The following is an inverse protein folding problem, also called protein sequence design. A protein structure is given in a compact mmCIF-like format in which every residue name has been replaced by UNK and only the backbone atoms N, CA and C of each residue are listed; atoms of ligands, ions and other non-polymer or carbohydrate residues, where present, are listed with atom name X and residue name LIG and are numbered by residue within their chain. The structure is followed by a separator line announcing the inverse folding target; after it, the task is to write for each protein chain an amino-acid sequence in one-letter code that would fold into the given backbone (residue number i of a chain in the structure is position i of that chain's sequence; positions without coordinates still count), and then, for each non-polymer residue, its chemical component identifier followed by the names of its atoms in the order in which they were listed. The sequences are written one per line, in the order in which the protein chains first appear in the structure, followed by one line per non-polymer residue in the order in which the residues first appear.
data_IF_239619553916
#
_entry.id   IF_239619553916
#
_cell.length_a   1.000
_cell.length_b   1.000
_cell.length_c   1.000
_cell.angle_alpha   90.00
_cell.angle_beta   90.00
_cell.angle_gamma   90.00
#
_symmetry.space_group_name_H-M   'P 1'
#
loop_
_entity.id
_entity.type
_entity.pdbx_description
1 polymer ?
2 non-polymer ?
3 water ?
#
# COMPACT_ATOMS: atom_id res chain seq x y z
N UNK A 24 2.20 -4.79 -20.53
CA UNK A 24 0.75 -4.66 -20.18
C UNK A 24 0.24 -5.83 -19.28
N UNK A 25 -0.18 -5.54 -18.02
CA UNK A 25 -0.35 -4.25 -17.35
C UNK A 25 0.93 -3.79 -16.68
N UNK A 26 1.12 -2.48 -16.64
CA UNK A 26 2.31 -1.85 -16.07
C UNK A 26 2.15 -1.69 -14.57
N UNK A 27 2.91 -2.46 -13.79
CA UNK A 27 2.95 -2.33 -12.33
C UNK A 27 3.91 -1.30 -11.80
N UNK A 28 3.36 -0.30 -11.12
CA UNK A 28 4.13 0.62 -10.31
C UNK A 28 3.92 0.25 -8.85
N UNK A 29 4.99 -0.15 -8.17
CA UNK A 29 4.96 -0.38 -6.72
C UNK A 29 5.37 0.87 -5.95
N UNK A 30 4.64 1.17 -4.89
CA UNK A 30 4.89 2.35 -4.09
C UNK A 30 5.01 1.96 -2.63
N UNK A 31 6.18 2.10 -2.04
CA UNK A 31 6.30 1.73 -0.63
C UNK A 31 6.52 2.99 0.20
N UNK A 32 7.10 2.83 1.38
CA UNK A 32 7.29 3.95 2.30
C UNK A 32 6.62 3.63 3.62
N UNK A 33 6.90 4.40 4.66
CA UNK A 33 6.34 4.13 5.98
C UNK A 33 4.83 4.35 6.06
N UNK A 34 4.24 3.82 7.14
CA UNK A 34 2.87 4.17 7.47
C UNK A 34 2.77 5.68 7.61
N UNK A 35 1.72 6.25 7.03
CA UNK A 35 1.50 7.69 7.00
C UNK A 35 2.61 8.49 6.28
N UNK A 36 3.45 7.83 5.48
CA UNK A 36 4.45 8.50 4.64
C UNK A 36 3.84 9.29 3.48
N UNK A 37 2.63 8.93 3.10
CA UNK A 37 1.93 9.53 1.97
C UNK A 37 1.63 8.60 0.80
N UNK A 38 1.73 7.29 0.97
CA UNK A 38 1.54 6.41 -0.17
C UNK A 38 0.10 6.54 -0.67
N UNK A 39 -0.86 6.29 0.21
CA UNK A 39 -2.29 6.32 -0.18
C UNK A 39 -2.70 7.65 -0.82
N UNK A 40 -2.29 8.76 -0.19
CA UNK A 40 -2.77 10.07 -0.62
C UNK A 40 -2.10 10.49 -1.92
N UNK A 41 -0.86 10.02 -2.13
CA UNK A 41 -0.16 10.23 -3.39
C UNK A 41 -0.88 9.45 -4.50
N UNK A 42 -1.14 8.16 -4.27
CA UNK A 42 -1.84 7.33 -5.27
C UNK A 42 -3.21 7.89 -5.64
N UNK A 43 -3.94 8.36 -4.64
CA UNK A 43 -5.20 9.02 -4.87
C UNK A 43 -5.01 10.22 -5.77
N UNK A 44 -4.01 11.06 -5.47
CA UNK A 44 -3.75 12.23 -6.30
C UNK A 44 -3.53 11.85 -7.77
N UNK A 45 -2.80 10.74 -7.99
CA UNK A 45 -2.49 10.28 -9.35
C UNK A 45 -3.74 9.79 -10.07
N UNK A 46 -4.63 9.13 -9.33
CA UNK A 46 -5.94 8.74 -9.88
C UNK A 46 -6.79 9.98 -10.15
N UNK A 47 -6.70 10.97 -9.27
CA UNK A 47 -7.49 12.19 -9.41
C UNK A 47 -7.04 12.94 -10.66
N UNK A 48 -5.72 13.11 -10.79
CA UNK A 48 -5.17 13.84 -11.94
C UNK A 48 -5.42 13.09 -13.25
N UNK A 49 -5.37 11.76 -13.23
CA UNK A 49 -5.66 10.99 -14.45
C UNK A 49 -7.16 10.94 -14.72
N UNK A 50 -7.98 11.48 -13.80
CA UNK A 50 -9.43 11.50 -13.94
C UNK A 50 -10.09 10.16 -13.67
N UNK A 51 -9.32 9.18 -13.23
CA UNK A 51 -9.81 7.82 -13.01
C UNK A 51 -10.77 7.70 -11.83
N UNK A 52 -10.81 8.73 -10.99
CA UNK A 52 -11.84 8.88 -9.98
C UNK A 52 -13.25 8.96 -10.57
N UNK A 53 -13.45 9.75 -11.63
CA UNK A 53 -14.77 9.91 -12.25
C UNK A 53 -15.31 8.66 -12.98
N UNK A 54 -14.75 7.49 -12.69
CA UNK A 54 -15.07 6.24 -13.38
C UNK A 54 -15.33 5.12 -12.37
N UNK A 55 -16.32 4.26 -12.64
CA UNK A 55 -16.60 3.11 -11.76
C UNK A 55 -15.51 2.03 -11.83
N UNK A 56 -15.33 1.28 -10.75
CA UNK A 56 -14.19 0.34 -10.69
C UNK A 56 -14.12 -0.66 -11.86
N UNK A 57 -15.26 -1.00 -12.46
CA UNK A 57 -15.27 -1.92 -13.60
C UNK A 57 -14.75 -1.25 -14.88
N UNK A 58 -14.82 0.07 -14.94
CA UNK A 58 -14.46 0.79 -16.15
C UNK A 58 -13.05 1.35 -16.15
N UNK A 59 -12.36 1.31 -15.02
CA UNK A 59 -11.06 1.95 -14.88
C UNK A 59 -9.95 1.28 -15.68
N UNK A 60 -9.00 2.11 -16.10
CA UNK A 60 -7.76 1.66 -16.72
C UNK A 60 -6.58 1.73 -15.74
N UNK A 61 -6.61 2.69 -14.81
CA UNK A 61 -5.62 2.77 -13.73
C UNK A 61 -6.34 2.45 -12.42
N UNK A 62 -5.75 1.56 -11.62
CA UNK A 62 -6.35 1.13 -10.36
C UNK A 62 -5.32 1.00 -9.22
N UNK A 63 -5.66 1.50 -8.03
CA UNK A 63 -4.79 1.36 -6.84
C UNK A 63 -5.11 0.05 -6.13
N UNK A 64 -4.10 -0.59 -5.56
CA UNK A 64 -4.28 -1.85 -4.84
C UNK A 64 -3.48 -1.76 -3.55
N UNK A 65 -4.11 -1.95 -2.40
CA UNK A 65 -3.40 -1.75 -1.14
C UNK A 65 -3.03 -3.06 -0.46
N UNK A 66 -1.75 -3.21 -0.15
CA UNK A 66 -1.24 -4.37 0.58
C UNK A 66 -2.02 -4.62 1.87
N UNK A 67 -2.47 -3.54 2.52
CA UNK A 67 -3.25 -3.66 3.75
C UNK A 67 -4.65 -4.24 3.55
N UNK A 68 -5.03 -4.56 2.32
CA UNK A 68 -6.17 -5.43 2.08
C UNK A 68 -5.82 -6.86 2.38
N UNK A 69 -4.53 -7.19 2.42
CA UNK A 69 -4.08 -8.59 2.52
C UNK A 69 -3.58 -9.03 3.90
N UNK A 70 -4.04 -8.35 4.95
CA UNK A 70 -3.74 -8.78 6.30
C UNK A 70 -4.38 -10.13 6.55
N UNK A 71 -3.66 -10.97 7.28
CA UNK A 71 -4.17 -12.25 7.74
C UNK A 71 -5.36 -12.08 8.67
N UNK A 72 -6.34 -12.97 8.52
CA UNK A 72 -7.43 -13.11 9.46
C UNK A 72 -6.81 -13.59 10.78
N UNK A 73 -6.93 -12.82 11.85
CA UNK A 73 -6.34 -13.18 13.15
C UNK A 73 -7.10 -14.31 13.84
N UNK A 74 -6.37 -15.14 14.58
CA UNK A 74 -6.98 -16.18 15.39
C UNK A 74 -7.57 -15.61 16.68
N UNK A 75 -8.23 -16.47 17.45
CA UNK A 75 -8.74 -16.10 18.77
C UNK A 75 -7.61 -15.47 19.58
N UNK A 76 -6.53 -16.23 19.77
CA UNK A 76 -5.40 -15.83 20.61
C UNK A 76 -4.73 -14.57 20.07
N UNK A 77 -4.74 -14.42 18.75
CA UNK A 77 -4.11 -13.27 18.10
C UNK A 77 -4.97 -12.03 18.28
N UNK A 78 -6.27 -12.17 18.00
CA UNK A 78 -7.21 -11.08 18.20
C UNK A 78 -7.19 -10.62 19.66
N UNK A 79 -7.02 -11.58 20.57
CA UNK A 79 -6.87 -11.31 22.01
C UNK A 79 -5.79 -10.27 22.22
N UNK A 80 -4.59 -10.59 21.76
CA UNK A 80 -3.45 -9.69 21.92
C UNK A 80 -3.67 -8.40 21.18
N UNK A 81 -4.35 -8.47 20.04
CA UNK A 81 -4.65 -7.28 19.24
C UNK A 81 -5.43 -6.27 20.07
N UNK A 82 -6.43 -6.75 20.82
CA UNK A 82 -7.18 -5.89 21.72
C UNK A 82 -6.24 -5.27 22.75
N UNK A 83 -5.55 -6.12 23.53
CA UNK A 83 -4.58 -5.67 24.53
C UNK A 83 -3.31 -5.00 23.95
N UNK A 84 -3.46 -4.33 22.78
CA UNK A 84 -2.38 -3.60 22.12
C UNK A 84 -1.12 -4.39 21.77
N UNK A 85 -1.13 -5.71 21.97
CA UNK A 85 0.08 -6.51 21.98
C UNK A 85 0.34 -7.34 20.73
N UNK A 86 -0.15 -6.89 19.56
CA UNK A 86 0.05 -7.62 18.29
C UNK A 86 0.67 -6.74 17.20
N UNK A 87 1.65 -7.29 16.48
CA UNK A 87 2.44 -6.53 15.52
C UNK A 87 1.97 -6.67 14.09
N UNK A 88 1.42 -5.57 13.58
CA UNK A 88 0.86 -5.52 12.24
C UNK A 88 1.85 -5.04 11.22
N UNK A 89 3.07 -4.74 11.66
CA UNK A 89 4.09 -4.24 10.74
C UNK A 89 5.16 -5.27 10.44
N UNK A 90 4.90 -6.51 10.81
CA UNK A 90 5.84 -7.60 10.59
C UNK A 90 5.38 -8.27 9.31
N UNK A 91 6.32 -8.73 8.47
CA UNK A 91 5.97 -9.45 7.23
C UNK A 91 4.93 -10.53 7.44
N UNK A 92 5.15 -11.34 8.47
CA UNK A 92 4.26 -12.43 8.84
C UNK A 92 2.83 -11.95 9.05
N UNK A 93 2.63 -10.70 9.46
CA UNK A 93 1.27 -10.15 9.62
C UNK A 93 0.39 -10.19 8.35
N UNK A 94 1.02 -10.33 7.18
CA UNK A 94 0.34 -10.29 5.87
C UNK A 94 0.23 -11.64 5.22
N UNK A 95 -0.92 -11.88 4.61
CA UNK A 95 -1.15 -13.09 3.85
C UNK A 95 -0.40 -13.02 2.52
N UNK A 96 0.91 -13.21 2.57
CA UNK A 96 1.76 -13.08 1.39
C UNK A 96 1.41 -14.02 0.25
N UNK A 97 0.85 -15.19 0.54
CA UNK A 97 0.50 -16.11 -0.54
C UNK A 97 -0.64 -15.53 -1.39
N UNK A 98 -1.73 -15.16 -0.72
CA UNK A 98 -2.89 -14.54 -1.37
C UNK A 98 -2.41 -13.36 -2.20
N UNK A 99 -1.61 -12.52 -1.55
CA UNK A 99 -1.05 -11.35 -2.19
C UNK A 99 -0.28 -11.73 -3.47
N UNK A 100 0.72 -12.60 -3.34
CA UNK A 100 1.55 -12.95 -4.49
C UNK A 100 0.67 -13.55 -5.57
N UNK A 101 -0.25 -14.43 -5.20
CA UNK A 101 -1.16 -15.01 -6.18
C UNK A 101 -2.07 -14.00 -6.89
N UNK A 102 -2.59 -13.04 -6.15
CA UNK A 102 -3.40 -11.99 -6.76
C UNK A 102 -2.59 -11.25 -7.82
N UNK A 103 -1.55 -10.54 -7.39
CA UNK A 103 -0.60 -9.90 -8.29
C UNK A 103 -0.31 -10.73 -9.53
N UNK A 104 0.01 -12.00 -9.30
CA UNK A 104 0.45 -12.90 -10.35
C UNK A 104 -0.63 -13.02 -11.42
N UNK A 105 -1.89 -13.04 -10.98
CA UNK A 105 -3.05 -13.06 -11.89
C UNK A 105 -3.33 -11.72 -12.53
N UNK A 106 -3.26 -10.64 -11.76
CA UNK A 106 -3.34 -9.28 -12.31
C UNK A 106 -2.38 -9.15 -13.50
N UNK A 107 -1.10 -9.48 -13.25
CA UNK A 107 -0.02 -9.51 -14.28
C UNK A 107 -0.39 -10.35 -15.51
N UNK A 108 -1.09 -11.45 -15.29
CA UNK A 108 -1.56 -12.29 -16.40
C UNK A 108 -2.82 -11.71 -17.08
N UNK A 109 -3.29 -10.53 -16.66
CA UNK A 109 -4.42 -9.85 -17.29
C UNK A 109 -5.80 -10.32 -16.87
N UNK A 110 -5.92 -10.86 -15.66
CA UNK A 110 -7.18 -11.47 -15.21
C UNK A 110 -7.93 -10.60 -14.19
N UNK A 111 -9.23 -10.85 -14.10
CA UNK A 111 -10.06 -10.18 -13.11
C UNK A 111 -9.82 -10.89 -11.78
N UNK A 112 -9.59 -10.13 -10.72
CA UNK A 112 -9.32 -10.71 -9.42
C UNK A 112 -10.35 -10.21 -8.40
N UNK A 113 -10.59 -11.02 -7.38
CA UNK A 113 -11.39 -10.62 -6.23
C UNK A 113 -10.44 -10.33 -5.08
N UNK A 114 -10.48 -9.12 -4.54
CA UNK A 114 -9.61 -8.75 -3.44
C UNK A 114 -10.44 -8.62 -2.16
N UNK A 115 -9.86 -9.01 -0.99
CA UNK A 115 -10.57 -8.87 0.29
C UNK A 115 -10.58 -7.45 0.82
N UNK A 116 -11.40 -7.21 1.83
CA UNK A 116 -11.39 -5.94 2.56
C UNK A 116 -11.22 -6.24 4.05
N UNK A 117 -10.19 -5.66 4.67
CA UNK A 117 -9.91 -5.85 6.09
C UNK A 117 -10.60 -4.76 6.92
N UNK A 118 -11.06 -5.12 8.10
CA UNK A 118 -11.62 -4.15 9.03
C UNK A 118 -10.77 -4.13 10.29
N UNK A 119 -10.07 -3.02 10.51
CA UNK A 119 -9.24 -2.85 11.71
C UNK A 119 -10.12 -2.78 12.96
N UNK A 120 -11.36 -2.35 12.78
CA UNK A 120 -12.31 -2.26 13.88
C UNK A 120 -12.72 -3.64 14.40
N UNK A 121 -12.51 -4.69 13.62
CA UNK A 121 -12.80 -6.07 14.07
C UNK A 121 -11.63 -7.05 13.82
N UNK A 122 -10.59 -6.58 13.13
CA UNK A 122 -9.40 -7.36 12.78
C UNK A 122 -9.73 -8.64 11.99
N UNK A 123 -10.45 -8.45 10.90
CA UNK A 123 -10.87 -9.55 10.03
C UNK A 123 -11.41 -9.00 8.71
N UNK A 124 -11.55 -9.89 7.73
CA UNK A 124 -12.05 -9.51 6.42
C UNK A 124 -13.56 -9.36 6.45
N UNK A 125 -14.09 -8.51 5.56
CA UNK A 125 -15.54 -8.34 5.42
C UNK A 125 -16.08 -9.54 4.65
N UNK A 126 -17.38 -9.87 4.84
CA UNK A 126 -17.94 -10.93 4.01
C UNK A 126 -17.68 -10.68 2.54
N UNK A 127 -18.06 -9.49 2.08
CA UNK A 127 -18.03 -9.16 0.65
C UNK A 127 -16.60 -8.91 0.18
N UNK A 128 -16.43 -8.88 -1.13
CA UNK A 128 -15.10 -8.91 -1.74
C UNK A 128 -15.05 -8.09 -3.02
N UNK A 129 -14.05 -7.22 -3.14
CA UNK A 129 -13.92 -6.31 -4.29
C UNK A 129 -13.40 -6.98 -5.57
N UNK A 130 -14.12 -6.78 -6.67
CA UNK A 130 -13.66 -7.21 -7.98
C UNK A 130 -12.76 -6.12 -8.60
N UNK A 131 -11.63 -6.55 -9.14
CA UNK A 131 -10.75 -5.68 -9.89
C UNK A 131 -10.50 -6.29 -11.27
N UNK A 132 -10.99 -5.58 -12.28
CA UNK A 132 -10.88 -5.98 -13.67
C UNK A 132 -9.56 -5.47 -14.21
N UNK A 133 -9.08 -6.06 -15.32
CA UNK A 133 -7.81 -5.71 -15.89
C UNK A 133 -7.66 -4.22 -16.01
N UNK A 134 -6.46 -3.75 -15.67
CA UNK A 134 -6.10 -2.36 -15.87
C UNK A 134 -4.87 -2.33 -16.76
N UNK A 135 -4.54 -1.14 -17.24
CA UNK A 135 -3.32 -0.92 -17.99
C UNK A 135 -2.19 -0.58 -17.01
N UNK A 136 -2.50 0.23 -16.02
CA UNK A 136 -1.55 0.57 -14.97
C UNK A 136 -2.12 0.14 -13.62
N UNK A 137 -1.29 -0.49 -12.80
CA UNK A 137 -1.65 -0.81 -11.42
C UNK A 137 -0.68 -0.17 -10.43
N UNK A 138 -1.24 0.68 -9.57
CA UNK A 138 -0.50 1.29 -8.49
C UNK A 138 -0.66 0.39 -7.26
N UNK A 139 0.44 -0.23 -6.82
CA UNK A 139 0.44 -1.16 -5.68
C UNK A 139 1.15 -0.58 -4.45
N UNK A 140 0.38 -0.09 -3.49
CA UNK A 140 0.92 0.65 -2.34
C UNK A 140 0.95 -0.19 -1.06
N UNK A 141 2.10 -0.19 -0.38
CA UNK A 141 2.22 -0.95 0.84
C UNK A 141 3.53 -0.78 1.57
N UNK A 142 3.50 -0.92 2.90
CA UNK A 142 4.72 -0.76 3.72
C UNK A 142 5.81 -1.81 3.43
N UNK A 143 5.44 -2.99 2.96
CA UNK A 143 6.41 -4.09 2.78
C UNK A 143 6.30 -4.70 1.39
N UNK A 144 5.94 -3.83 0.45
CA UNK A 144 5.58 -4.24 -0.87
C UNK A 144 6.84 -4.52 -1.68
N UNK A 145 8.02 -4.15 -1.16
CA UNK A 145 9.33 -4.54 -1.75
C UNK A 145 10.12 -5.53 -0.88
N UNK A 146 9.50 -6.06 0.18
CA UNK A 146 10.20 -6.96 1.10
C UNK A 146 10.67 -8.27 0.44
N UNK A 147 9.79 -8.88 -0.34
CA UNK A 147 10.04 -10.18 -0.97
C UNK A 147 10.53 -10.07 -2.42
N UNK A 148 11.66 -10.73 -2.68
CA UNK A 148 12.30 -10.84 -3.99
C UNK A 148 11.32 -11.15 -5.11
N UNK A 149 10.48 -12.16 -4.90
CA UNK A 149 9.51 -12.61 -5.90
C UNK A 149 8.55 -11.52 -6.29
N UNK A 150 8.16 -10.68 -5.34
CA UNK A 150 7.20 -9.61 -5.61
C UNK A 150 7.88 -8.35 -6.17
N UNK A 151 9.02 -7.97 -5.58
CA UNK A 151 9.83 -6.85 -6.08
C UNK A 151 9.95 -6.85 -7.59
N UNK A 152 10.33 -8.00 -8.15
CA UNK A 152 10.74 -8.11 -9.56
C UNK A 152 9.57 -7.99 -10.53
N UNK A 153 8.34 -8.15 -10.02
CA UNK A 153 7.13 -7.95 -10.81
C UNK A 153 6.91 -6.49 -11.22
N UNK A 154 7.43 -5.54 -10.45
CA UNK A 154 7.17 -4.11 -10.65
C UNK A 154 8.00 -3.59 -11.77
N UNK A 155 7.41 -2.80 -12.65
CA UNK A 155 8.21 -2.15 -13.69
C UNK A 155 8.93 -0.94 -13.12
N UNK A 156 8.26 -0.25 -12.21
CA UNK A 156 8.79 0.95 -11.63
C UNK A 156 8.55 0.93 -10.13
N UNK A 157 9.55 1.33 -9.35
CA UNK A 157 9.49 1.24 -7.89
C UNK A 157 9.69 2.59 -7.22
N UNK A 158 8.64 3.02 -6.53
CA UNK A 158 8.64 4.31 -5.86
C UNK A 158 8.65 4.14 -4.34
N UNK A 159 9.37 5.03 -3.68
CA UNK A 159 9.45 5.04 -2.24
C UNK A 159 9.15 6.44 -1.74
N UNK A 160 8.08 6.58 -0.96
CA UNK A 160 7.71 7.87 -0.39
C UNK A 160 8.50 8.06 0.91
N UNK A 161 9.51 8.92 0.86
CA UNK A 161 10.37 9.18 2.00
C UNK A 161 9.81 10.36 2.81
N UNK A 162 9.33 10.03 4.01
CA UNK A 162 8.81 11.04 4.94
C UNK A 162 9.36 10.67 6.32
N UNK A 163 10.02 11.62 6.99
CA UNK A 163 10.68 11.35 8.27
C UNK A 163 9.70 10.75 9.29
N UNK A 164 10.20 9.87 10.15
CA UNK A 164 9.36 9.19 11.17
C UNK A 164 8.55 10.12 12.09
N UNK A 165 9.16 11.19 12.59
CA UNK A 165 8.41 12.07 13.49
C UNK A 165 7.23 12.73 12.77
N UNK A 166 7.42 13.06 11.50
CA UNK A 166 6.34 13.60 10.67
C UNK A 166 5.26 12.54 10.49
N UNK A 167 5.68 11.31 10.22
CA UNK A 167 4.72 10.23 10.01
C UNK A 167 3.93 9.92 11.26
N UNK A 168 4.59 9.94 12.42
CA UNK A 168 3.96 9.62 13.68
C UNK A 168 2.88 10.67 13.97
N UNK A 169 3.17 11.92 13.67
CA UNK A 169 2.21 13.00 13.89
C UNK A 169 0.99 12.83 13.01
N UNK A 170 1.20 12.38 11.77
CA UNK A 170 0.10 12.15 10.83
C UNK A 170 -0.77 11.01 11.34
N UNK A 171 -0.10 9.90 11.68
CA UNK A 171 -0.77 8.69 12.17
C UNK A 171 -1.59 8.92 13.43
N UNK A 172 -1.04 9.69 14.35
CA UNK A 172 -1.70 10.00 15.60
C UNK A 172 -3.01 10.76 15.32
N UNK A 173 -2.86 11.92 14.67
CA UNK A 173 -3.99 12.80 14.33
C UNK A 173 -5.05 12.03 13.54
N UNK A 174 -4.58 11.11 12.69
CA UNK A 174 -5.41 10.24 11.85
C UNK A 174 -6.14 9.13 12.63
N UNK A 175 -5.69 8.83 13.85
CA UNK A 175 -6.27 7.76 14.68
C UNK A 175 -6.90 8.32 15.96
N UNK A 176 -7.82 9.25 15.79
CA UNK A 176 -8.62 9.77 16.89
C UNK A 176 -10.07 9.42 16.57
N UNK A 177 -10.28 8.14 16.31
CA UNK A 177 -11.53 7.68 15.70
C UNK A 177 -12.15 6.50 16.46
N UNK A 181 -7.39 5.61 21.43
CA UNK A 181 -6.89 6.39 22.57
C UNK A 181 -5.36 6.51 22.58
N UNK A 182 -4.88 7.75 22.70
CA UNK A 182 -3.45 8.07 22.63
C UNK A 182 -2.52 7.02 23.19
N UNK A 183 -2.76 6.65 24.43
CA UNK A 183 -1.78 5.90 25.22
C UNK A 183 -1.53 4.51 24.66
N UNK A 184 -2.58 3.88 24.13
CA UNK A 184 -2.45 2.60 23.43
C UNK A 184 -1.69 2.82 22.13
N UNK A 185 -2.10 3.80 21.34
CA UNK A 185 -1.49 4.08 20.04
C UNK A 185 0.01 4.35 20.18
N UNK A 186 0.37 5.23 21.11
CA UNK A 186 1.77 5.61 21.30
C UNK A 186 2.61 4.44 21.82
N UNK A 187 2.14 3.70 22.83
CA UNK A 187 2.92 2.57 23.36
C UNK A 187 3.08 1.47 22.32
N UNK A 188 2.06 1.31 21.48
CA UNK A 188 2.05 0.30 20.43
C UNK A 188 3.07 0.68 19.34
N UNK A 189 3.28 1.97 19.14
CA UNK A 189 4.24 2.47 18.18
C UNK A 189 5.68 2.18 18.59
N UNK A 190 6.01 2.57 19.82
CA UNK A 190 7.38 2.47 20.30
C UNK A 190 7.84 1.02 20.46
N UNK A 191 6.97 0.16 20.99
CA UNK A 191 7.38 -1.20 21.27
C UNK A 191 7.35 -2.06 19.99
N UNK A 192 6.30 -1.92 19.15
CA UNK A 192 6.12 -2.77 17.95
C UNK A 192 6.37 -2.12 16.59
N UNK A 193 5.94 -0.87 16.41
CA UNK A 193 5.95 -0.28 15.08
C UNK A 193 7.31 0.28 14.70
N UNK A 194 7.91 1.07 15.59
CA UNK A 194 9.23 1.65 15.34
C UNK A 194 10.29 0.59 14.95
N UNK A 195 10.41 -0.50 15.72
CA UNK A 195 11.38 -1.55 15.35
C UNK A 195 11.05 -2.24 14.04
N UNK A 196 9.78 -2.63 13.86
CA UNK A 196 9.36 -3.35 12.66
C UNK A 196 9.63 -2.50 11.42
N UNK A 197 9.35 -1.21 11.53
CA UNK A 197 9.67 -0.27 10.46
C UNK A 197 11.15 -0.29 10.12
N UNK A 198 11.97 -0.15 11.14
CA UNK A 198 13.41 -0.08 10.95
C UNK A 198 13.98 -1.39 10.45
N UNK A 199 13.41 -2.51 10.86
CA UNK A 199 14.00 -3.80 10.56
C UNK A 199 13.61 -4.32 9.19
N UNK A 200 12.34 -4.12 8.82
CA UNK A 200 11.79 -4.74 7.62
C UNK A 200 11.53 -3.75 6.50
N UNK A 201 11.03 -2.58 6.86
CA UNK A 201 10.52 -1.63 5.88
C UNK A 201 11.59 -0.68 5.32
N UNK A 202 12.28 0.01 6.23
CA UNK A 202 13.30 0.98 5.86
C UNK A 202 14.42 0.40 4.98
N UNK A 203 14.89 -0.82 5.30
CA UNK A 203 15.93 -1.41 4.44
C UNK A 203 15.55 -1.66 2.96
N UNK A 204 14.25 -1.77 2.67
CA UNK A 204 13.77 -2.02 1.30
C UNK A 204 13.79 -0.74 0.44
N UNK A 205 13.98 0.40 1.07
CA UNK A 205 14.20 1.67 0.35
C UNK A 205 15.32 1.53 -0.67
N UNK A 206 16.34 0.73 -0.37
CA UNK A 206 17.43 0.54 -1.31
C UNK A 206 16.96 -0.07 -2.63
N UNK A 207 15.79 -0.68 -2.66
CA UNK A 207 15.24 -1.22 -3.90
C UNK A 207 14.45 -0.17 -4.72
N UNK A 208 14.23 1.01 -4.17
CA UNK A 208 13.43 2.03 -4.85
C UNK A 208 14.18 2.49 -6.08
N UNK A 209 13.44 2.77 -7.15
CA UNK A 209 14.03 3.29 -8.37
C UNK A 209 14.11 4.81 -8.26
N UNK A 210 12.99 5.39 -7.86
CA UNK A 210 12.83 6.83 -7.66
C UNK A 210 12.37 7.04 -6.23
N UNK A 211 12.96 7.98 -5.50
CA UNK A 211 12.47 8.31 -4.16
C UNK A 211 11.72 9.63 -4.19
N UNK A 212 10.53 9.64 -3.60
CA UNK A 212 9.71 10.83 -3.58
C UNK A 212 9.68 11.39 -2.18
N UNK A 213 10.41 12.50 -1.97
CA UNK A 213 10.33 13.12 -0.68
C UNK A 213 8.93 13.68 -0.48
N UNK A 214 8.58 13.87 0.79
CA UNK A 214 7.34 14.54 1.22
C UNK A 214 6.08 13.72 0.96
N UNK A 215 5.56 13.77 -0.26
CA UNK A 215 4.33 13.07 -0.61
C UNK A 215 3.44 13.94 -1.45
N UNK A 216 2.22 14.18 -0.98
CA UNK A 216 1.23 14.86 -1.82
C UNK A 216 1.54 16.34 -2.02
N UNK A 217 2.52 16.86 -1.30
CA UNK A 217 3.00 18.21 -1.55
C UNK A 217 4.05 18.26 -2.68
N UNK A 218 4.54 17.10 -3.10
CA UNK A 218 5.49 17.02 -4.20
C UNK A 218 4.74 16.85 -5.53
N UNK A 219 4.06 17.92 -5.95
CA UNK A 219 3.33 17.91 -7.19
C UNK A 219 4.20 17.78 -8.41
N UNK A 220 5.43 18.29 -8.35
CA UNK A 220 6.34 18.09 -9.47
C UNK A 220 6.60 16.59 -9.64
N UNK A 221 6.87 15.88 -8.55
CA UNK A 221 7.10 14.42 -8.62
C UNK A 221 5.86 13.71 -9.13
N UNK A 222 4.69 14.07 -8.60
CA UNK A 222 3.44 13.40 -8.99
C UNK A 222 3.16 13.61 -10.47
N UNK A 223 3.24 14.87 -10.89
CA UNK A 223 3.04 15.21 -12.29
C UNK A 223 3.98 14.42 -13.19
N UNK A 224 5.24 14.26 -12.79
CA UNK A 224 6.17 13.43 -13.57
C UNK A 224 5.66 11.98 -13.72
N UNK A 225 5.11 11.42 -12.65
CA UNK A 225 4.60 10.07 -12.70
C UNK A 225 3.31 10.02 -13.49
N UNK A 226 2.45 11.04 -13.33
CA UNK A 226 1.19 11.08 -14.09
C UNK A 226 1.47 11.15 -15.59
N UNK A 227 2.39 12.03 -15.97
CA UNK A 227 2.83 12.17 -17.35
C UNK A 227 3.27 10.84 -17.91
N UNK A 228 4.05 10.11 -17.11
CA UNK A 228 4.52 8.80 -17.51
C UNK A 228 3.39 7.80 -17.68
N UNK A 229 2.41 7.86 -16.78
CA UNK A 229 1.24 6.98 -16.87
C UNK A 229 0.39 7.34 -18.11
N UNK A 230 0.32 8.63 -18.38
CA UNK A 230 -0.37 9.16 -19.55
C UNK A 230 0.26 8.62 -20.84
N UNK A 231 1.59 8.59 -20.85
CA UNK A 231 2.35 8.11 -21.99
C UNK A 231 2.03 6.66 -22.24
N UNK A 232 2.03 5.84 -21.20
CA UNK A 232 1.72 4.42 -21.34
C UNK A 232 0.32 4.26 -21.93
N UNK A 233 -0.64 4.92 -21.31
CA UNK A 233 -2.03 4.85 -21.75
C UNK A 233 -2.18 5.29 -23.19
N UNK A 234 -1.64 6.46 -23.54
CA UNK A 234 -1.74 6.97 -24.91
C UNK A 234 -1.08 6.07 -25.94
N UNK A 235 -0.24 5.16 -25.47
CA UNK A 235 0.51 4.27 -26.34
C UNK A 235 1.72 4.97 -26.94
N UNK A 236 2.27 5.93 -26.20
CA UNK A 236 3.55 6.58 -26.55
C UNK A 236 4.74 5.84 -25.90
N UNK A 237 4.47 4.71 -25.24
CA UNK A 237 5.53 3.93 -24.58
C UNK A 237 5.02 2.53 -24.24
X LIG B 1 0.19 5.78 3.98
X LIG B 1 -0.02 5.19 2.63
X LIG B 1 1.21 6.89 3.96
X LIG B 1 0.40 4.77 5.07
X LIG B 1 -1.62 7.94 3.94
X LIG B 1 -3.13 8.05 3.74
X LIG B 1 -0.74 8.46 2.83
X LIG B 1 -1.22 6.44 4.32
X LIG B 1 -1.33 8.65 5.35
X LIG B 1 -0.87 9.99 5.36
X LIG B 1 -1.64 10.76 6.40
X LIG B 1 -1.06 12.06 6.55
X LIG B 1 -3.07 11.00 5.95
X LIG B 1 -3.91 11.01 7.11
X LIG B 1 -2.99 12.36 5.26
X LIG B 1 -4.24 13.06 5.25
X LIG B 1 -1.95 13.08 6.09
X LIG B 1 -1.16 14.12 5.36
X LIG B 1 -1.07 15.42 5.70
X LIG B 1 -0.26 16.08 4.84
X LIG B 1 0.19 15.16 3.95
X LIG B 1 1.08 15.15 2.76
X LIG B 1 1.66 16.31 2.39
X LIG B 1 1.30 13.98 2.09
X LIG B 1 0.71 12.84 2.48
X LIG B 1 -0.12 12.77 3.55
X LIG B 1 -0.41 13.87 4.30
#
# INVERSE_FOLDING_TARGET
MHHHHHHSSGVDLGTENLYFQSMRPFLIGVSGGTASGKSTVCEKIMELLGQNEVEQRQRKVVILSQDRFYKVLTAEQKAKALKGQYNFDHPDAFDNDLMHRTLKNIVEGKTVEVPTYDFVTHSRLPETTVVYPADVVLFEGILVFYSQEIRDMFHLRLFVDTDSDVRLSRRVLRDVRRGRDLEQILTQYTTFVKPAFEEFCLPTKKYADVIIPRGVDNMVAINLIVQHIQDILNGDICKWHRGGS
ADP PB O1B O2B O3B PA O1A O2A O3A O5' C5' C4' O4' C3' O3' C2' O2' C1' N9 C8 N7 C5 C6 N6 N1 C2 N3 C4
#
